data_IF_523185603324
#
_entry.id   IF_523185603324
#
_cell.length_a   1.000
_cell.length_b   1.000
_cell.length_c   1.000
_cell.angle_alpha   90.00
_cell.angle_beta   90.00
_cell.angle_gamma   90.00
#
_symmetry.space_group_name_H-M   'P 1'
#
loop_
_entity.id
_entity.type
_entity.pdbx_description
1 polymer ?
#
# COMPACT_ATOMS: atom_id res chain seq x y z
N UNK A 1 -0.55 -0.83 17.03
CA UNK A 1 -1.14 -0.35 15.10
C UNK A 1 -2.16 0.04 14.70
N UNK A 2 -2.12 -0.02 13.53
CA UNK A 2 -3.56 0.03 13.19
C UNK A 2 -4.47 -1.31 13.20
N UNK A 3 -5.73 -1.35 13.80
CA UNK A 3 -6.90 -2.37 13.32
C UNK A 3 -6.78 -3.00 12.47
N UNK A 4 -6.61 -4.33 12.66
CA UNK A 4 -6.73 -5.40 11.38
C UNK A 4 -8.11 -4.75 10.15
N UNK A 5 -9.26 -4.71 10.57
CA UNK A 5 -10.45 -4.69 10.59
C UNK A 5 -10.25 -2.87 9.36
N UNK A 6 -9.56 -2.35 10.09
CA UNK A 6 -9.11 -0.67 9.24
C UNK A 6 -8.67 -0.99 8.17
N UNK A 7 -7.60 -1.87 7.95
CA UNK A 7 -6.85 -2.11 6.79
C UNK A 7 -7.26 -3.01 5.80
N UNK A 8 -8.50 -4.09 6.39
CA UNK A 8 -9.51 -4.51 5.37
C UNK A 8 -10.32 -3.52 4.60
N UNK A 9 -10.78 -2.73 5.33
CA UNK A 9 -11.32 -1.29 4.25
C UNK A 9 -10.60 -1.13 3.51
N UNK A 10 -8.82 -0.50 3.15
CA UNK A 10 -7.97 -0.79 2.60
C UNK A 10 -8.38 -1.05 1.31
N UNK A 11 -8.75 0.08 -0.04
CA UNK A 11 -8.88 -0.44 -1.25
C UNK A 11 -7.55 -1.33 -2.03
N UNK A 12 -7.75 -2.33 -2.56
CA UNK A 12 -6.92 -2.90 -3.44
C UNK A 12 -6.90 -3.39 -4.96
N UNK A 13 -5.74 -3.15 -5.57
CA UNK A 13 -5.60 -3.25 -7.24
C UNK A 13 -4.79 -4.49 -7.52
N UNK A 14 -5.21 -4.63 -8.81
CA UNK A 14 -3.86 -5.58 -9.62
C UNK A 14 -2.74 -4.95 -10.14
N UNK A 15 -1.51 -4.37 -9.83
CA UNK A 15 -0.31 -4.35 -10.39
C UNK A 15 -0.41 -3.49 -11.64
N UNK A 16 -1.16 -4.42 -12.82
CA UNK A 16 -1.42 -4.53 -13.97
C UNK A 16 -2.16 -3.18 -14.56
N UNK A 17 -3.38 -3.22 -13.62
CA UNK A 17 -4.58 -2.44 -13.98
C UNK A 17 -3.54 -0.54 -13.68
N UNK A 18 -2.85 -0.97 -12.53
CA UNK A 18 -2.19 0.26 -12.16
C UNK A 18 -1.48 0.97 -13.00
N UNK A 19 -0.58 0.06 -13.87
CA UNK A 19 0.59 0.33 -14.47
C UNK A 19 0.03 0.86 -16.12
N UNK A 20 -1.19 0.46 -16.24
CA UNK A 20 -1.73 0.91 -17.51
C UNK A 20 -2.53 2.54 -17.20
N UNK A 21 -3.12 2.69 -15.66
CA UNK A 21 -3.62 3.87 -15.65
C UNK A 21 -2.97 5.04 -14.88
N UNK A 22 -1.43 4.47 -14.54
CA UNK A 22 -0.62 6.05 -14.18
C UNK A 22 -1.01 6.86 -12.55
N UNK A 23 -2.20 5.72 -11.98
CA UNK A 23 -3.04 6.84 -11.33
C UNK A 23 -2.25 6.75 -9.68
N UNK A 24 -1.08 5.95 -9.17
CA UNK A 24 -0.10 6.21 -8.47
C UNK A 24 0.92 6.63 -8.24
N UNK A 25 1.43 7.24 -7.04
CA UNK A 25 2.63 7.81 -7.08
C UNK A 25 3.59 6.80 -6.41
N UNK A 26 4.58 6.41 -6.66
CA UNK A 26 5.33 5.71 -6.21
C UNK A 26 5.10 3.97 -6.79
N UNK A 27 4.80 3.96 -8.04
CA UNK A 27 4.05 2.41 -8.17
C UNK A 27 5.06 1.03 -8.70
N UNK A 28 6.52 1.15 -9.01
CA UNK A 28 6.81 0.30 -9.63
C UNK A 28 7.46 -0.56 -8.49
N UNK A 29 7.66 -0.82 -7.12
CA UNK A 29 8.35 -1.04 -6.12
C UNK A 29 7.72 -0.81 -4.73
N UNK A 30 7.78 -2.16 -3.72
CA UNK A 30 7.52 -1.62 -2.58
C UNK A 30 8.39 -1.04 -1.51
N UNK A 31 8.09 -0.20 -1.10
CA UNK A 31 8.93 0.10 0.22
C UNK A 31 8.70 -0.39 1.46
N UNK A 32 8.58 -1.44 1.62
CA UNK A 32 8.39 -2.31 2.66
C UNK A 32 9.62 -3.11 2.78
N UNK A 33 9.61 -4.15 1.59
CA UNK A 33 10.23 -5.53 0.94
C UNK A 33 11.62 -4.79 0.12
N UNK A 34 11.71 -3.44 -0.50
CA UNK A 34 12.26 -3.09 -1.73
C UNK A 34 11.91 -3.73 -2.96
N UNK A 35 11.18 -4.35 -3.20
CA UNK A 35 10.93 -5.27 -4.29
C UNK A 35 10.28 -5.11 -5.63
N UNK A 36 10.63 -5.06 -6.70
CA UNK A 36 9.51 -4.69 -7.83
C UNK A 36 8.51 -5.42 -7.62
N UNK A 37 7.24 -4.95 -8.41
CA UNK A 37 5.79 -5.55 -8.08
C UNK A 37 6.02 -6.20 -9.23
N UNK A 38 5.13 -7.70 -9.43
CA UNK A 38 4.52 -8.36 -10.60
C UNK A 38 3.45 -8.04 -10.97
N UNK A 39 3.29 -8.46 -12.31
CA UNK A 39 1.78 -8.00 -12.84
C UNK A 39 0.53 -8.40 -12.28
N UNK A 40 0.78 -9.80 -11.65
CA UNK A 40 0.00 -10.91 -10.86
C UNK A 40 -0.38 -10.38 -9.58
N UNK A 41 0.43 -9.47 -8.89
CA UNK A 41 0.10 -8.75 -7.54
C UNK A 41 -0.61 -8.14 -7.29
N UNK A 42 -1.10 -8.45 -6.11
CA UNK A 42 -2.31 -7.42 -5.57
C UNK A 42 -1.70 -6.61 -4.70
N UNK A 43 -2.03 -4.80 -5.27
CA UNK A 43 -1.26 -4.17 -4.54
C UNK A 43 -2.51 -3.55 -3.42
N UNK A 44 -2.20 -2.86 -2.26
CA UNK A 44 -3.34 -2.54 -1.41
C UNK A 44 -2.72 -0.66 -1.63
N UNK A 45 -3.69 -0.08 -1.83
CA UNK A 45 -3.10 1.32 -1.92
C UNK A 45 -3.66 2.29 -0.70
N UNK A 46 -3.21 3.12 -0.11
CA UNK A 46 -3.83 3.85 0.96
C UNK A 46 -4.13 5.05 0.92
N UNK A 47 -5.55 5.19 1.14
CA UNK A 47 -6.66 6.39 0.73
C UNK A 47 -6.30 7.58 0.83
N UNK A 48 -5.30 7.58 1.86
CA UNK A 48 -4.46 9.31 2.81
C UNK A 48 -3.79 9.74 1.58
N UNK A 49 -2.56 8.79 0.78
CA UNK A 49 -1.61 9.45 0.42
C UNK A 49 -1.39 8.87 -1.13
N UNK A 50 -2.12 8.17 -1.60
CA UNK A 50 -2.32 7.11 -2.82
C UNK A 50 -0.65 6.56 -3.06
N UNK A 51 0.06 6.29 -2.15
CA UNK A 51 0.91 5.06 -2.10
C UNK A 51 0.08 3.72 -2.31
N UNK A 52 1.19 2.54 -2.78
CA UNK A 52 0.48 1.54 -2.79
C UNK A 52 2.05 0.56 -2.43
N UNK A 53 1.27 -0.80 -1.67
CA UNK A 53 2.22 -1.75 -1.34
C UNK A 53 2.39 -3.07 -1.07
N UNK A 54 2.45 -4.10 -1.47
CA UNK A 54 2.05 -5.45 -0.53
C UNK A 54 1.65 -5.55 0.12
N UNK A 55 -0.04 -6.40 0.36
CA UNK A 55 -1.11 -6.21 1.37
C UNK A 55 -0.22 -7.10 2.55
N UNK A 56 0.65 -7.81 2.39
CA UNK A 56 1.16 -8.81 3.53
C UNK A 56 2.62 -7.80 3.94
N UNK A 57 3.03 -7.09 3.18
CA UNK A 57 4.27 -6.06 3.60
C UNK A 57 3.23 -5.07 4.84
N UNK A 58 2.31 -4.25 4.03
CA UNK A 58 2.04 -2.96 4.26
C UNK A 58 1.03 -3.41 6.05
N UNK A 59 0.65 -4.52 5.97
CA UNK A 59 -0.16 -5.10 7.41
C UNK A 59 0.59 -5.47 8.16
N UNK A 60 1.92 -5.70 8.05
CA UNK A 60 3.02 -6.09 8.74
C UNK A 60 3.58 -4.92 9.33
N UNK A 61 3.82 -4.29 8.61
CA UNK A 61 4.44 -2.80 8.54
C UNK A 61 3.30 -1.95 9.82
N UNK A 62 1.34 -1.77 9.23
CA UNK A 62 0.69 -1.43 9.83
C UNK A 62 0.45 -2.05 11.59
N UNK A 63 0.51 -3.61 11.58
CA UNK A 63 0.73 -3.56 13.17
C UNK A 63 1.83 -3.06 14.20
N UNK A 64 3.01 -2.43 13.84
CA UNK A 64 3.42 -1.47 14.99
C UNK A 64 2.95 -0.51 14.53
N UNK A 65 2.60 0.32 13.30
CA UNK A 65 2.76 1.74 12.82
C UNK A 65 1.48 1.89 12.62
N UNK A 66 1.15 3.06 12.28
CA UNK A 66 -0.11 3.93 11.57
C UNK A 66 0.32 4.75 10.31
N UNK A 67 1.54 4.48 9.79
CA UNK A 67 1.74 5.89 9.44
C UNK A 67 2.00 5.42 8.26
N UNK A 68 2.18 5.80 6.74
CA UNK A 68 2.48 5.15 5.56
C UNK A 68 4.18 4.96 5.65
N UNK A 69 4.89 4.39 5.12
CA UNK A 69 6.17 4.37 5.24
C UNK A 69 6.98 5.17 3.82
N UNK A 70 6.46 5.73 3.17
CA UNK A 70 6.90 6.88 2.57
C UNK A 70 6.70 8.29 2.45
N UNK A 71 5.85 8.37 3.12
CA UNK A 71 5.23 9.64 3.22
C UNK A 71 4.90 10.06 4.63
N UNK A 72 5.43 9.83 5.89
CA UNK A 72 4.98 9.46 6.80
C UNK A 72 3.48 9.97 7.76
N UNK A 73 2.81 9.93 6.44
CA UNK A 73 1.46 10.53 6.65
C UNK A 73 0.45 9.40 7.36
N UNK A 74 -0.46 10.12 8.40
CA UNK A 74 -1.01 9.57 9.55
C UNK A 74 -2.42 8.80 8.94
N UNK A 75 -2.85 7.56 9.11
CA UNK A 75 -3.99 6.41 8.09
C UNK A 75 -5.30 6.87 9.18
N UNK A 76 -4.55 7.27 10.56
CA UNK A 76 -6.35 7.41 11.17
C UNK A 76 -6.54 8.63 11.14
N UNK A 77 -8.18 9.07 11.16
CA UNK A 77 -8.51 10.48 11.30
C UNK A 77 -8.04 11.28 12.40
#
# INVERSE_FOLDING_TARGET
>A
GLDPAVLETFPTMAYADVKEHKAVKGALECAVCLSEFDDDETLRLLPKCSHVFHPDCIDTWLASHITCPVCRANLVP
#
